data_IF_767363116603
#
_entry.id   IF_767363116603
#
_cell.length_a   1.000
_cell.length_b   1.000
_cell.length_c   1.000
_cell.angle_alpha   90.00
_cell.angle_beta   90.00
_cell.angle_gamma   90.00
#
_symmetry.space_group_name_H-M   'P 1'
#
loop_
_entity.id
_entity.type
_entity.pdbx_description
1 polymer ?
#
# COMPACT_ATOMS: atom_id res chain seq x y z
N UNK A 1 -1.16 3.03 -12.82
CA UNK A 1 -0.38 3.68 -13.57
C UNK A 1 -0.35 4.91 -14.22
N UNK A 2 0.44 5.85 -14.75
CA UNK A 2 0.42 6.94 -15.77
C UNK A 2 0.53 6.07 -16.65
N UNK A 3 0.23 6.49 -18.08
CA UNK A 3 0.57 5.95 -19.56
C UNK A 3 0.48 7.41 -20.33
N UNK A 4 1.61 7.29 -21.11
CA UNK A 4 2.15 8.27 -22.32
C UNK A 4 1.86 7.52 -23.82
N UNK A 5 0.94 8.15 -24.11
CA UNK A 5 0.79 7.48 -25.64
C UNK A 5 2.03 7.96 -26.45
N UNK A 6 2.37 7.49 -27.30
CA UNK A 6 2.91 7.58 -28.45
C UNK A 6 2.89 7.00 -29.80
N UNK A 7 2.36 7.61 -30.88
CA UNK A 7 1.60 7.51 -32.24
C UNK A 7 2.75 7.91 -33.38
N UNK A 8 3.19 6.86 -34.21
CA UNK A 8 3.30 6.78 -35.18
C UNK A 8 3.14 8.57 -36.26
N UNK A 9 1.78 8.68 -36.17
CA UNK A 9 0.82 10.01 -36.55
C UNK A 9 -0.01 10.34 -36.49
N UNK A 10 -0.05 10.53 -34.88
CA UNK A 10 -1.11 11.03 -33.98
C UNK A 10 -0.47 12.00 -32.98
N UNK A 11 -1.13 12.92 -32.86
CA UNK A 11 -0.32 13.41 -30.87
C UNK A 11 -0.44 12.21 -29.97
N UNK A 12 0.80 12.83 -29.24
CA UNK A 12 1.09 12.04 -28.10
C UNK A 12 -0.13 12.36 -27.20
N UNK A 13 -0.87 11.90 -26.42
CA UNK A 13 -1.57 11.43 -25.35
C UNK A 13 -1.14 11.04 -24.15
N UNK A 14 -1.37 11.65 -22.87
CA UNK A 14 -1.15 11.00 -21.47
C UNK A 14 -2.65 10.96 -20.92
N UNK A 15 -2.55 9.65 -20.33
CA UNK A 15 -3.86 9.11 -19.30
C UNK A 15 -3.32 8.49 -17.63
N UNK A 16 -4.24 8.70 -17.01
CA UNK A 16 -4.31 8.10 -16.10
C UNK A 16 -4.75 6.74 -15.93
N UNK A 17 -4.49 5.51 -15.04
CA UNK A 17 -5.19 4.12 -15.50
C UNK A 17 -6.50 4.60 -14.44
N UNK A 18 -7.70 3.85 -14.37
CA UNK A 18 -8.66 4.05 -13.51
C UNK A 18 -8.34 3.09 -12.50
N UNK A 19 -8.85 3.07 -10.89
CA UNK A 19 -8.27 2.19 -9.74
C UNK A 19 -7.67 0.93 -10.41
N UNK A 20 -8.30 0.26 -10.94
CA UNK A 20 -8.33 -1.30 -11.39
C UNK A 20 -7.11 -1.13 -12.12
N UNK A 21 -6.26 -0.38 -12.59
CA UNK A 21 -5.16 -0.28 -13.74
C UNK A 21 -5.65 -0.27 -15.13
N UNK A 22 -6.71 0.11 -15.74
CA UNK A 22 -7.35 -0.03 -16.77
C UNK A 22 -6.82 1.32 -17.50
N UNK A 23 -6.63 1.45 -18.92
CA UNK A 23 -7.16 2.49 -19.23
C UNK A 23 -7.53 2.37 -20.78
N UNK A 24 -7.96 3.48 -21.61
CA UNK A 24 -8.55 2.92 -22.97
C UNK A 24 -8.16 4.09 -23.67
N UNK A 25 -7.64 3.49 -25.02
CA UNK A 25 -7.40 5.02 -25.96
C UNK A 25 -7.91 4.33 -27.39
N UNK A 26 -9.26 4.55 -27.67
CA UNK A 26 -9.96 4.11 -28.39
C UNK A 26 -9.60 4.93 -29.51
N UNK A 27 -9.56 3.31 -30.94
CA UNK A 27 -9.15 3.45 -31.97
C UNK A 27 -7.70 4.16 -32.14
N UNK A 28 -6.81 3.95 -31.57
CA UNK A 28 -5.46 4.05 -31.45
C UNK A 28 -4.63 2.76 -31.14
N UNK A 29 -3.51 2.79 -32.49
CA UNK A 29 -2.93 1.65 -32.18
C UNK A 29 -1.45 2.30 -32.34
N UNK A 30 0.05 2.11 -31.84
CA UNK A 30 1.17 2.48 -31.33
C UNK A 30 1.50 2.14 -30.61
N UNK A 31 2.85 2.34 -29.34
CA UNK A 31 3.43 2.47 -28.47
C UNK A 31 3.05 3.09 -26.97
N UNK A 32 2.65 2.53 -26.16
CA UNK A 32 2.41 2.91 -24.95
C UNK A 32 4.38 3.11 -23.61
N UNK A 33 3.93 4.32 -23.54
CA UNK A 33 5.14 3.94 -22.10
C UNK A 33 4.17 4.58 -20.29
N UNK A 34 4.30 2.79 -19.82
CA UNK A 34 3.67 3.14 -18.84
C UNK A 34 4.19 3.82 -17.65
N UNK A 35 3.92 4.38 -16.60
CA UNK A 35 4.67 4.75 -15.43
C UNK A 35 4.50 4.87 -14.30
N UNK A 36 5.13 3.89 -13.28
CA UNK A 36 5.14 4.28 -11.70
C UNK A 36 4.65 5.33 -10.91
N UNK A 37 4.94 6.75 -11.87
CA UNK A 37 4.96 7.55 -11.26
C UNK A 37 3.70 8.86 -12.16
N UNK A 38 2.54 8.97 -10.73
CA UNK A 38 1.29 9.40 -11.08
C UNK A 38 1.03 10.20 -10.63
N UNK A 39 -0.33 11.12 -10.29
CA UNK A 39 -0.70 11.89 -10.00
C UNK A 39 -1.13 11.84 -8.38
N UNK A 40 -1.23 10.44 -7.99
CA UNK A 40 -1.46 9.75 -6.67
C UNK A 40 -0.32 8.94 -5.96
N UNK A 41 0.52 8.57 -6.89
CA UNK A 41 1.71 7.97 -5.83
C UNK A 41 3.02 7.71 -6.73
N UNK A 42 4.27 7.96 -6.16
CA UNK A 42 5.06 8.33 -7.06
C UNK A 42 6.36 7.65 -6.24
N UNK A 43 6.62 6.25 -7.11
CA UNK A 43 7.54 4.93 -6.70
C UNK A 43 8.91 5.72 -7.22
N UNK A 44 9.90 5.83 -6.00
CA UNK A 44 11.12 5.43 -6.56
C UNK A 44 12.32 4.24 -6.17
N UNK A 45 12.71 4.01 -7.31
CA UNK A 45 14.08 2.95 -7.17
C UNK A 45 15.05 2.87 -5.93
N UNK A 46 15.50 2.83 -4.90
CA UNK A 46 16.77 3.20 -4.37
C UNK A 46 17.67 2.33 -5.03
N UNK A 47 17.49 1.07 -5.52
CA UNK A 47 18.58 0.11 -5.83
C UNK A 47 19.05 -0.21 -7.28
N UNK A 48 18.17 1.27 -8.08
CA UNK A 48 18.81 1.26 -9.54
C UNK A 48 18.19 2.10 -10.14
N UNK A 49 17.65 1.71 -11.62
CA UNK A 49 16.79 2.63 -12.46
C UNK A 49 15.39 2.40 -12.35
N UNK A 50 13.97 3.23 -12.16
CA UNK A 50 12.93 3.35 -11.91
C UNK A 50 12.37 2.29 -13.41
N UNK A 51 11.78 1.55 -12.65
CA UNK A 51 11.22 0.61 -14.19
C UNK A 51 10.45 1.32 -15.35
N UNK A 52 11.11 0.79 -16.63
CA UNK A 52 10.13 1.32 -17.85
C UNK A 52 9.95 0.67 -18.88
N UNK A 53 9.07 0.63 -19.40
CA UNK A 53 8.69 -0.63 -20.51
C UNK A 53 8.38 0.60 -21.71
N UNK A 54 8.36 -0.13 -22.97
CA UNK A 54 7.82 0.37 -24.43
C UNK A 54 6.91 -0.72 -25.00
N UNK A 55 5.43 -1.14 -24.44
CA UNK A 55 4.53 -1.79 -24.96
C UNK A 55 4.01 -1.12 -26.17
N UNK A 56 3.62 -2.13 -27.21
CA UNK A 56 2.88 -2.15 -28.19
C UNK A 56 1.29 -2.21 -28.10
N UNK A 57 0.83 -1.59 -28.62
CA UNK A 57 -0.96 -1.21 -28.66
C UNK A 57 -1.26 -1.48 -29.99
N UNK A 58 -2.39 -1.92 -30.29
CA UNK A 58 -3.56 -2.10 -31.19
C UNK A 58 -4.84 -1.83 -31.10
N UNK A 59 -5.24 -1.40 -31.30
CA UNK A 59 -6.93 -1.13 -31.53
C UNK A 59 -7.52 -2.94 -30.90
N UNK A 60 -8.74 -2.33 -29.67
CA UNK A 60 -9.20 -3.48 -29.56
C UNK A 60 -8.46 -4.73 -28.84
N UNK A 61 -7.14 -4.54 -28.25
CA UNK A 61 -6.00 -5.26 -27.77
C UNK A 61 -6.06 -5.26 -26.42
N UNK A 62 -6.45 -5.89 -25.54
CA UNK A 62 -5.40 -5.61 -23.77
C UNK A 62 -4.21 -5.77 -23.76
N UNK A 63 -3.21 -4.99 -22.96
CA UNK A 63 -1.78 -4.78 -23.11
C UNK A 63 -1.75 -5.26 -21.41
N UNK A 64 -0.92 -5.87 -20.90
CA UNK A 64 -0.29 -6.02 -19.39
C UNK A 64 0.79 -5.74 -19.45
N UNK A 65 0.35 -4.97 -18.12
CA UNK A 65 2.37 -4.87 -17.70
C UNK A 65 2.54 -5.77 -16.50
N UNK A 66 3.33 -6.39 -16.48
CA UNK A 66 4.08 -7.25 -15.25
C UNK A 66 5.66 -7.18 -15.65
N UNK A 67 6.50 -7.48 -14.48
CA UNK A 67 7.88 -7.90 -14.39
C UNK A 67 7.80 -8.22 -13.20
N UNK A 68 8.49 -9.77 -13.11
CA UNK A 68 9.00 -10.99 -12.40
C UNK A 68 10.44 -10.95 -11.28
N UNK A 69 10.77 -9.91 -11.95
CA UNK A 69 12.37 -9.19 -11.12
C UNK A 69 11.78 -8.47 -10.14
N UNK A 70 12.45 -9.07 -9.14
CA UNK A 70 12.14 -8.61 -8.04
C UNK A 70 12.12 -7.23 -7.60
N UNK A 71 13.03 -6.46 -7.97
CA UNK A 71 13.31 -4.96 -7.78
C UNK A 71 12.00 -4.23 -8.57
N UNK A 72 12.08 -5.06 -9.79
CA UNK A 72 10.03 -4.07 -10.66
C UNK A 72 9.34 -4.65 -10.41
N UNK A 73 9.29 -5.91 -10.06
CA UNK A 73 7.62 -6.06 -9.38
C UNK A 73 7.45 -5.72 -8.18
N UNK A 74 8.37 -5.06 -6.96
CA UNK A 74 8.69 -4.39 -5.81
C UNK A 74 7.92 -2.69 -6.49
N UNK A 75 8.15 -2.25 -7.24
CA UNK A 75 7.44 -1.11 -8.04
C UNK A 75 6.21 -1.11 -8.82
N UNK A 76 6.00 -1.91 -8.96
CA UNK A 76 4.65 -2.31 -9.25
C UNK A 76 3.98 -2.45 -8.33
N UNK A 77 4.43 -3.33 -7.92
CA UNK A 77 3.13 -3.89 -6.24
C UNK A 77 3.19 -2.84 -5.47
N UNK A 78 4.11 -2.50 -4.84
CA UNK A 78 3.97 -0.58 -4.14
C UNK A 78 3.25 0.40 -5.02
N UNK A 79 3.00 0.53 -5.86
CA UNK A 79 2.34 1.69 -6.66
C UNK A 79 1.19 1.03 -7.15
N UNK A 80 0.61 0.09 -6.97
CA UNK A 80 -0.64 -0.96 -7.47
C UNK A 80 -1.84 -0.76 -5.69
N UNK A 81 -0.55 -1.25 -4.91
CA UNK A 81 -1.50 -1.00 -3.87
C UNK A 81 -1.49 0.10 -2.37
N UNK A 82 -0.93 1.07 -2.96
CA UNK A 82 -0.63 2.54 -2.45
C UNK A 82 -1.98 3.25 -3.11
N UNK A 83 -1.97 2.92 -4.39
CA UNK A 83 -3.57 3.23 -5.00
C UNK A 83 -4.76 2.97 -4.09
N UNK A 84 -4.37 1.33 -4.12
CA UNK A 84 -5.72 0.73 -3.66
C UNK A 84 -5.98 1.56 -2.03
N UNK A 85 -5.11 1.38 -1.30
CA UNK A 85 -5.18 2.04 -0.44
C UNK A 85 -5.91 3.50 0.17
N UNK A 86 -4.71 4.40 -0.82
CA UNK A 86 -5.10 5.85 -0.82
C UNK A 86 -6.94 6.32 -1.42
N UNK A 87 -6.97 5.27 -2.19
CA UNK A 87 -8.66 5.14 -3.04
C UNK A 87 -9.78 4.41 -2.07
N UNK A 88 -9.25 4.09 -1.26
CA UNK A 88 -10.18 3.22 -0.39
C UNK A 88 -10.28 4.55 0.80
N UNK A 89 -8.85 5.12 1.41
CA UNK A 89 -8.96 6.23 2.40
C UNK A 89 -9.82 7.32 1.83
N UNK A 90 -9.52 7.90 0.84
CA UNK A 90 -10.62 8.62 0.11
C UNK A 90 -11.91 8.43 -0.25
N UNK A 91 -12.60 8.04 0.56
CA UNK A 91 -13.85 7.00 0.72
C UNK A 91 -14.59 7.63 1.99
N UNK A 92 -13.65 7.23 2.89
CA UNK A 92 -14.15 7.75 4.22
C UNK A 92 -13.33 8.70 4.89
N UNK A 93 -12.15 9.65 4.06
CA UNK A 93 -11.89 11.04 4.76
C UNK A 93 -11.41 12.14 3.76
N UNK A 94 -11.34 13.18 4.39
CA UNK A 94 -11.12 14.23 3.52
C UNK A 94 -9.79 15.03 3.75
N UNK A 95 -8.87 14.33 4.24
CA UNK A 95 -7.39 14.97 4.42
C UNK A 95 -6.69 15.57 3.46
N UNK A 96 -6.24 16.89 3.44
CA UNK A 96 -5.73 17.33 2.43
C UNK A 96 -4.29 16.99 1.73
N UNK A 97 -3.80 16.26 2.60
CA UNK A 97 -2.19 15.12 2.32
C UNK A 97 -2.95 14.11 1.12
N UNK A 98 -3.95 13.55 1.25
CA UNK A 98 -4.66 12.77 -0.04
C UNK A 98 -4.59 12.81 -1.52
N UNK A 99 -4.75 14.63 -1.81
CA UNK A 99 -4.75 14.91 -2.90
C UNK A 99 -3.44 15.40 -3.57
N UNK A 100 -2.39 15.34 -2.43
CA UNK A 100 -1.32 15.34 -3.20
C UNK A 100 -1.05 13.86 -3.51
N UNK A 101 0.68 13.53 -4.71
CA UNK A 101 0.94 12.54 -5.02
C UNK A 101 1.99 12.42 -4.12
N UNK A 102 1.69 10.62 -3.49
CA UNK A 102 2.52 10.16 -2.08
C UNK A 102 3.80 9.51 -2.37
N UNK A 103 4.87 9.94 -2.21
CA UNK A 103 6.48 9.17 -2.55
C UNK A 103 6.02 7.80 -1.64
N UNK A 104 6.79 7.06 -2.96
CA UNK A 104 6.83 5.53 -2.05
C UNK A 104 8.56 5.03 -2.90
N UNK A 105 9.21 5.09 -1.94
CA UNK A 105 10.55 4.43 -2.05
C UNK A 105 10.74 3.23 -1.78
N UNK A 106 11.39 2.35 -2.80
CA UNK A 106 10.89 0.83 -2.60
C UNK A 106 12.74 0.39 -2.86
N UNK A 107 13.27 -1.08 -2.78
CA UNK A 107 14.48 -1.08 -2.38
C UNK A 107 14.93 -0.75 -2.12
N UNK A 108 15.02 -0.12 -1.04
CA UNK A 108 15.92 0.40 -0.09
C UNK A 108 17.24 -0.90 0.38
N UNK A 109 18.23 -0.28 0.70
CA UNK A 109 19.96 -0.87 0.65
C UNK A 109 19.32 -1.63 2.27
N UNK A 110 18.56 -1.70 3.08
CA UNK A 110 18.59 -2.04 4.65
C UNK A 110 17.55 -3.71 4.68
N UNK A 111 17.45 -4.13 5.87
CA UNK A 111 16.73 -5.01 6.11
C UNK A 111 16.09 -5.20 6.96
N UNK A 112 14.58 -6.32 6.04
CA UNK A 112 13.83 -6.60 7.57
C UNK A 112 12.71 -5.74 7.73
N UNK A 113 12.69 -4.76 7.67
CA UNK A 113 11.57 -3.56 7.60
C UNK A 113 10.79 -2.75 6.21
N UNK A 114 9.74 -1.89 7.11
CA UNK A 114 9.43 -0.83 6.17
C UNK A 114 9.00 0.25 7.37
N UNK A 115 8.65 1.46 6.59
CA UNK A 115 8.29 2.84 7.44
C UNK A 115 8.22 3.50 6.96
N UNK A 116 6.98 4.19 7.49
CA UNK A 116 6.24 5.90 7.01
C UNK A 116 7.17 7.12 8.11
N UNK A 117 7.28 8.05 7.15
CA UNK A 117 7.89 8.81 8.01
C UNK A 117 7.14 10.19 7.89
N UNK A 118 5.45 9.88 7.76
CA UNK A 118 4.58 10.68 7.39
C UNK A 118 4.25 11.35 6.49
N UNK A 119 5.17 11.69 5.61
CA UNK A 119 4.77 12.25 3.99
C UNK A 119 5.55 11.22 3.45
N UNK A 120 5.93 10.36 3.37
CA UNK A 120 6.60 8.96 2.55
C UNK A 120 6.10 7.43 2.67
N UNK A 121 6.03 6.70 2.73
CA UNK A 121 6.38 5.32 3.02
C UNK A 121 7.66 4.52 2.03
N UNK A 122 8.14 3.99 2.62
CA UNK A 122 9.90 3.78 2.58
C UNK A 122 9.53 1.80 2.76
N UNK A 123 10.44 1.21 2.00
CA UNK A 123 9.85 -0.31 1.95
C UNK A 123 11.65 -0.71 1.35
N UNK A 124 12.02 -1.58 2.32
CA UNK A 124 13.38 -2.78 2.24
C UNK A 124 13.06 -4.05 1.08
N UNK A 125 14.53 -3.70 0.27
CA UNK A 125 14.46 -5.02 -0.46
C UNK A 125 14.95 -6.28 0.45
N UNK A 126 14.78 -6.95 -0.65
CA UNK A 126 14.83 -8.58 0.11
C UNK A 126 15.97 -8.81 0.65
N UNK A 127 16.29 -9.54 1.65
CA UNK A 127 17.70 -9.87 2.48
C UNK A 127 17.34 -11.48 2.82
N UNK A 128 18.54 -11.95 3.50
CA UNK A 128 19.02 -12.77 4.05
C UNK A 128 18.01 -13.99 4.86
N UNK A 129 17.10 -13.35 5.24
CA UNK A 129 16.33 -13.39 6.46
C UNK A 129 14.58 -12.91 5.98
N UNK A 130 14.17 -12.21 4.61
CA UNK A 130 12.92 -11.48 4.71
C UNK A 130 13.16 -11.35 3.17
N UNK A 131 11.35 -11.05 3.08
CA UNK A 131 10.69 -10.72 2.00
C UNK A 131 11.24 -9.30 1.76
N UNK A 132 11.13 -8.55 0.17
CA UNK A 132 10.89 -7.55 -0.01
C UNK A 132 9.83 -6.43 0.44
N UNK A 133 9.88 -5.92 1.28
CA UNK A 133 9.07 -5.27 1.89
C UNK A 133 7.51 -4.84 1.19
N UNK A 134 7.97 -3.91 -0.28
CA UNK A 134 7.28 -3.41 -1.03
C UNK A 134 6.67 -4.44 -2.00
N UNK A 135 6.62 -5.86 -1.75
CA UNK A 135 5.64 -7.46 -2.34
C UNK A 135 4.55 -7.39 -1.53
N UNK A 136 4.49 -6.76 -0.38
CA UNK A 136 3.49 -7.39 0.47
C UNK A 136 2.42 -6.40 0.57
N UNK A 137 1.56 -6.64 0.25
CA UNK A 137 -0.14 -5.81 0.41
C UNK A 137 -0.40 -5.24 1.66
N UNK A 138 -0.29 -5.96 2.46
CA UNK A 138 -0.96 -5.67 3.75
C UNK A 138 0.40 -4.87 4.19
N UNK A 139 1.82 -4.80 4.40
CA UNK A 139 2.81 -3.69 4.85
C UNK A 139 2.49 -2.51 4.21
N UNK A 140 2.25 -2.71 2.69
CA UNK A 140 1.96 -1.45 2.00
C UNK A 140 0.76 -0.26 2.70
N UNK A 141 -0.29 -1.41 2.80
CA UNK A 141 -1.51 -0.71 3.42
C UNK A 141 -1.04 -0.43 4.88
N UNK A 142 -0.56 -0.84 5.64
CA UNK A 142 0.08 -0.74 6.87
C UNK A 142 0.96 0.86 7.06
N UNK A 143 1.93 0.94 6.30
CA UNK A 143 2.58 1.88 6.03
C UNK A 143 1.90 3.12 5.64
N UNK A 144 1.24 3.12 4.97
CA UNK A 144 -0.03 4.41 4.29
C UNK A 144 -0.57 4.61 5.68
N UNK A 145 -0.98 3.55 6.57
CA UNK A 145 -1.95 3.89 7.88
C UNK A 145 -1.10 4.36 8.66
N UNK A 146 0.29 4.50 8.95
CA UNK A 146 0.96 5.42 9.53
C UNK A 146 1.05 6.92 9.07
N UNK A 147 1.32 7.18 8.30
CA UNK A 147 1.37 8.09 6.81
C UNK A 147 -0.09 9.55 7.49
N UNK A 148 -1.56 8.68 6.91
CA UNK A 148 -3.05 8.93 7.19
C UNK A 148 -3.24 9.10 8.30
N UNK A 149 -2.67 8.31 9.71
CA UNK A 149 -3.00 8.37 11.38
C UNK A 149 -2.02 10.18 11.24
N UNK A 150 -0.06 10.28 11.07
CA UNK A 150 0.11 11.47 11.00
C UNK A 150 -0.36 12.56 10.37
N UNK A 151 -1.02 12.80 9.09
CA UNK A 151 -1.91 13.30 8.62
C UNK A 151 -2.85 14.10 8.84
N UNK A 152 -3.84 13.15 9.84
CA UNK A 152 -5.14 13.12 10.33
C UNK A 152 -4.93 14.20 12.07
N UNK A 153 -3.59 14.44 12.34
CA UNK A 153 -3.69 14.64 13.55
C UNK A 153 -4.00 16.25 13.51
N UNK A 154 -4.90 16.82 14.38
CA UNK A 154 -5.06 18.05 14.34
C UNK A 154 -4.37 18.73 15.80
N UNK A 155 -3.35 19.96 15.23
CA UNK A 155 -2.66 20.89 16.27
C UNK A 155 -3.59 20.68 17.62
N UNK A 156 -2.60 20.65 18.65
CA UNK A 156 -3.31 21.17 19.88
C UNK A 156 -4.80 20.21 20.39
N UNK A 157 -5.09 19.58 19.52
CA UNK A 157 -6.61 18.63 20.15
C UNK A 157 -5.82 17.14 20.47
N UNK A 158 -4.59 16.71 20.03
CA UNK A 158 -4.55 15.57 20.16
C UNK A 158 -2.72 15.54 20.11
N UNK A 159 -2.15 14.38 20.40
CA UNK A 159 -0.77 13.92 20.17
C UNK A 159 -0.54 12.80 18.94
N UNK A 160 0.48 12.39 18.29
CA UNK A 160 0.72 11.87 17.47
C UNK A 160 1.37 9.87 18.75
N UNK A 161 0.61 9.38 18.84
CA UNK A 161 0.98 8.20 19.53
C UNK A 161 1.53 6.93 19.01
N UNK A 162 2.43 6.41 19.19
CA UNK A 162 3.31 5.32 18.16
C UNK A 162 2.11 3.89 18.33
N UNK A 163 1.90 3.52 19.80
CA UNK A 163 1.40 2.01 20.09
C UNK A 163 -0.26 2.28 19.24
N UNK A 164 -0.70 3.40 19.14
CA UNK A 164 -2.23 3.79 18.93
C UNK A 164 -2.07 3.62 17.25
N UNK A 165 -1.32 4.33 16.99
CA UNK A 165 -0.49 4.05 15.28
C UNK A 165 -0.53 3.07 14.75
N UNK A 166 -0.01 2.04 15.19
CA UNK A 166 0.42 0.82 14.94
C UNK A 166 -0.73 -0.27 15.05
N UNK A 167 -1.62 -0.13 15.42
CA UNK A 167 -2.82 -0.23 16.18
C UNK A 167 -3.90 -0.11 15.10
N UNK A 168 -4.02 1.34 14.64
CA UNK A 168 -5.05 1.52 13.60
C UNK A 168 -4.20 1.18 12.16
N UNK A 169 -3.20 1.27 11.74
CA UNK A 169 -2.44 1.06 10.53
C UNK A 169 -2.59 -0.67 10.48
N UNK A 170 -2.68 -1.23 11.43
CA UNK A 170 -2.61 -2.68 11.71
C UNK A 170 -3.93 -3.25 10.85
N UNK A 171 -4.48 -2.57 11.40
CA UNK A 171 -6.97 -2.86 11.17
C UNK A 171 -6.97 -1.90 9.91
N UNK A 172 -6.22 -0.86 9.24
CA UNK A 172 -6.63 -0.64 7.95
C UNK A 172 -6.28 -1.35 6.86
N UNK A 173 -4.73 -2.37 7.20
CA UNK A 173 -4.11 -2.86 6.62
C UNK A 173 -5.09 -5.30 6.51
N UNK A 174 -5.41 -4.71 7.68
CA UNK A 174 -6.68 -6.22 7.86
C UNK A 174 -8.08 -5.79 7.39
N UNK A 175 -8.60 -4.51 7.47
CA UNK A 175 -9.42 -4.98 6.42
C UNK A 175 -9.64 -4.64 5.07
N UNK A 176 -8.15 -4.42 4.71
CA UNK A 176 -8.29 -4.71 3.10
C UNK A 176 -8.23 -5.96 2.47
N UNK A 177 -7.28 -6.63 3.54
CA UNK A 177 -7.09 -8.28 3.10
C UNK A 177 -8.24 -8.94 3.75
N UNK A 178 -8.68 -8.31 4.54
CA UNK A 178 -10.20 -9.30 5.37
C UNK A 178 -9.21 -10.58 6.31
N UNK A 179 -8.17 -10.38 6.68
CA UNK A 179 -7.50 -10.89 7.47
C UNK A 179 -6.92 -10.25 9.22
N UNK A 180 -6.89 -11.02 10.15
CA UNK A 180 -6.56 -10.07 11.17
C UNK A 180 -4.60 -10.06 11.40
N UNK A 181 -4.17 -11.28 10.51
CA UNK A 181 -2.61 -11.55 10.78
C UNK A 181 -2.05 -10.61 9.94
N UNK A 182 -1.13 -10.06 10.23
CA UNK A 182 -0.53 -8.74 9.31
C UNK A 182 1.10 -9.77 8.65
N UNK A 183 1.75 -9.48 8.03
CA UNK A 183 3.05 -9.29 7.00
C UNK A 183 3.05 -11.00 6.84
N UNK A 184 2.04 -11.83 6.64
CA UNK A 184 2.18 -13.21 5.71
C UNK A 184 3.39 -13.00 4.48
N UNK A 185 4.10 -13.67 4.50
CA UNK A 185 5.08 -13.87 3.72
C UNK A 185 6.48 -13.20 4.38
N UNK A 186 6.72 -12.45 5.11
CA UNK A 186 7.44 -11.79 5.54
C UNK A 186 8.64 -12.40 5.18
N UNK A 187 8.83 -13.05 6.51
CA UNK A 187 10.05 -14.50 6.66
C UNK A 187 9.63 -15.58 5.58
N UNK A 188 9.24 -15.75 4.06
CA UNK A 188 8.95 -16.62 3.36
C UNK A 188 8.22 -17.95 3.53
N UNK A 189 7.56 -17.27 4.84
CA UNK A 189 6.22 -18.10 5.31
C UNK A 189 4.83 -17.98 5.07
N UNK A 190 3.81 -18.71 5.64
CA UNK A 190 2.74 -18.06 5.81
C UNK A 190 1.92 -17.58 7.71
N UNK A 191 3.05 -17.78 7.82
CA UNK A 191 2.95 -17.06 9.63
C UNK A 191 2.73 -15.75 9.72
N UNK A 192 1.82 -15.38 10.20
CA UNK A 192 1.68 -13.53 10.44
C UNK A 192 2.69 -13.10 11.04
N UNK A 193 3.48 -11.94 10.95
CA UNK A 193 4.49 -11.08 12.08
C UNK A 193 3.77 -10.87 13.28
N UNK A 194 2.50 -10.53 13.31
CA UNK A 194 1.49 -10.20 14.29
C UNK A 194 -0.23 -10.74 13.69
N UNK A 195 -0.76 -11.04 14.90
CA UNK A 195 -2.13 -11.31 14.41
C UNK A 195 -2.90 -10.93 15.96
N UNK A 196 -4.24 -9.80 15.62
CA UNK A 196 -4.54 -9.15 16.91
C UNK A 196 -6.09 -9.71 17.14
N UNK A 197 -5.91 -11.31 16.56
CA UNK A 197 -7.43 -11.82 16.85
C UNK A 197 -7.36 -13.62 16.74
N UNK A 198 -6.12 -13.46 17.49
CA UNK A 198 -5.81 -15.02 17.79
C UNK A 198 -6.82 -15.58 18.37
N UNK A 199 -6.36 -17.13 18.14
CA UNK A 199 -7.84 -18.26 18.50
C UNK A 199 -7.25 -18.33 20.31
N UNK A 200 -8.35 -17.81 20.88
CA UNK A 200 -8.67 -18.02 21.92
C UNK A 200 -8.31 -17.20 23.03
N UNK A 201 -7.43 -16.36 22.81
CA UNK A 201 -6.73 -14.57 23.15
C UNK A 201 -7.36 -13.41 22.78
N UNK A 202 -7.59 -12.87 23.89
CA UNK A 202 -7.85 -11.26 23.74
C UNK A 202 -7.09 -10.14 24.25
N UNK A 203 -5.98 -9.24 23.46
CA UNK A 203 -5.64 -8.41 23.72
C UNK A 203 -6.36 -7.30 24.73
N UNK A 204 -5.72 -6.94 26.04
CA UNK A 204 -6.53 -6.31 26.73
C UNK A 204 -5.60 -5.28 27.76
N UNK A 205 -5.96 -4.23 27.66
CA UNK A 205 -5.29 -2.95 28.50
C UNK A 205 -5.51 -3.28 29.92
N UNK A 206 -4.58 -3.10 30.88
CA UNK A 206 -3.53 -2.57 30.64
C UNK A 206 -1.90 -3.91 31.00
N UNK A 207 -2.91 -5.43 30.38
CA UNK A 207 -1.70 -6.27 30.70
C UNK A 207 -1.34 -7.03 29.66
N UNK A 208 -1.50 -6.31 28.34
CA UNK A 208 -0.88 -6.47 27.21
C UNK A 208 0.12 -5.44 26.97
N UNK A 209 0.29 -4.50 27.75
CA UNK A 209 1.29 -3.04 27.27
C UNK A 209 2.57 -3.52 26.87
N UNK A 210 3.45 -3.33 26.19
CA UNK A 210 4.75 -3.79 25.28
C UNK A 210 5.38 -2.75 24.85
N UNK A 211 6.03 -3.43 23.70
CA UNK A 211 6.77 -2.83 22.66
C UNK A 211 5.67 -2.34 22.14
N UNK A 212 5.57 -1.32 21.43
CA UNK A 212 4.82 -0.13 20.05
C UNK A 212 3.79 -1.18 19.37
N UNK A 213 4.44 -2.20 18.54
CA UNK A 213 3.35 -3.37 17.52
C UNK A 213 2.84 -4.33 18.88
N UNK A 214 3.73 -4.31 19.93
CA UNK A 214 2.15 -5.76 20.54
C UNK A 214 1.05 -5.04 21.32
N UNK A 215 1.56 -3.52 21.61
CA UNK A 215 0.91 -2.46 22.34
C UNK A 215 -0.39 -2.49 21.56
N UNK A 216 0.29 -2.06 20.21
CA UNK A 216 -0.78 -1.82 18.95
C UNK A 216 -2.01 -2.77 18.69
N UNK A 217 -1.86 -4.26 18.85
CA UNK A 217 -2.75 -5.51 18.84
C UNK A 217 -3.73 -5.13 20.32
N UNK A 218 -4.13 -4.51 21.06
CA UNK A 218 -5.26 -4.01 21.50
C UNK A 218 -6.03 -3.29 20.96
N UNK A 219 -5.63 -2.01 20.63
CA UNK A 219 -6.79 -1.18 19.99
C UNK A 219 -7.16 -1.82 18.60
N UNK A 220 -6.08 -2.83 17.65
CA UNK A 220 -6.20 -3.61 16.55
C UNK A 220 -7.08 -4.66 16.71
N UNK A 221 -7.41 -5.41 17.90
CA UNK A 221 -8.28 -6.52 18.20
C UNK A 221 -9.39 -5.78 18.11
N UNK A 222 -9.58 -4.79 19.49
CA UNK A 222 -10.63 -4.23 19.53
C UNK A 222 -11.83 -3.58 18.36
N UNK A 223 -11.03 -3.00 17.51
CA UNK A 223 -11.52 -2.64 16.30
C UNK A 223 -12.14 -4.13 15.26
N UNK A 224 -11.46 -4.57 15.69
CA UNK A 224 -11.19 -6.08 14.51
C UNK A 224 -12.90 -6.56 15.00
N UNK A 225 -13.08 -6.81 16.06
CA UNK A 225 -14.01 -7.01 17.16
C UNK A 225 -15.40 -6.56 16.88
N UNK A 226 -14.96 -4.94 16.91
CA UNK A 226 -16.99 -4.71 16.71
C UNK A 226 -16.80 -4.55 15.04
N UNK A 227 -15.63 -4.62 14.36
CA UNK A 227 -16.17 -5.04 12.80
C UNK A 227 -16.82 -6.25 12.50
N UNK A 228 -16.58 -7.39 13.00
CA UNK A 228 -16.64 -8.58 13.20
C UNK A 228 -18.69 -8.37 13.73
N UNK A 229 -18.20 -7.64 14.94
CA UNK A 229 -20.26 -7.40 15.44
C UNK A 229 -21.19 -6.74 14.52
N UNK A 230 -20.41 -5.57 13.80
CA UNK A 230 -21.18 -4.70 12.59
C UNK A 230 -21.59 -5.66 11.26
N UNK A 231 -20.46 -6.60 11.06
CA UNK A 231 -20.86 -7.37 9.81
C UNK A 231 -22.00 -8.57 10.20
N UNK A 232 -22.11 -8.72 11.42
CA UNK A 232 -23.03 -9.67 12.20
C UNK A 232 -24.30 -9.38 11.99
N UNK A 233 -24.42 -8.10 12.55
CA UNK A 233 -25.62 -7.43 13.01
C UNK A 233 -26.38 -6.70 11.92
N UNK A 234 -25.65 -5.86 10.96
CA UNK A 234 -25.68 -4.88 9.60
C UNK A 234 -25.80 -5.55 8.37
N UNK A 235 -25.04 -6.73 8.36
CA UNK A 235 -24.68 -7.21 7.04
C UNK A 235 -23.48 -6.79 6.27
N UNK A 236 -22.88 -6.86 5.13
CA UNK A 236 -21.97 -6.71 4.57
C UNK A 236 -22.75 -5.80 3.51
#
# INVERSE_FOLDING_TARGET
AYCKLSGLLTEAGEATTSPNGMFDFPGVSGTVEPSVRGPFAQVYNESGDDISVSLGISDGEAVIWEDLEEQNDAQLTAYAHTMIVKNFVRTLSDVPWLDDPIPVYVNIDDSCNAFSDGDSINFFRSSGGCENTALLADVVYHEFGHSIHSQSIIPGVGEFNTSLSEGISDYLASTLTNDSGLGRGFYFDDQPLRDFDPDGFEYRWPDDRGEVHDEGRIIGGALWDLRKRMIDELGE
#
